data_IF_771809416685
#
_entry.id   IF_771809416685
#
_cell.length_a   1.000
_cell.length_b   1.000
_cell.length_c   1.000
_cell.angle_alpha   90.00
_cell.angle_beta   90.00
_cell.angle_gamma   90.00
#
_symmetry.space_group_name_H-M   'P 1'
#
loop_
_entity.id
_entity.type
_entity.pdbx_description
1 polymer ?
#
# COMPACT_ATOMS: atom_id res chain seq x y z
N UNK A 1 5.70 7.35 17.84
CA UNK A 1 5.30 6.53 17.63
C UNK A 1 3.98 5.61 16.80
N UNK A 2 3.67 4.46 16.76
CA UNK A 2 2.95 3.97 15.59
C UNK A 2 1.36 4.72 15.80
N UNK A 3 0.85 5.14 14.47
CA UNK A 3 -0.32 5.39 14.61
C UNK A 3 -1.80 4.40 14.52
N UNK A 4 -0.93 3.22 14.09
CA UNK A 4 -1.84 2.17 14.03
C UNK A 4 -1.33 0.84 14.11
N UNK A 5 -1.48 -0.49 14.19
CA UNK A 5 -1.02 -1.62 14.25
C UNK A 5 -0.42 -1.74 12.50
N UNK A 6 0.81 -1.85 11.98
CA UNK A 6 0.74 -1.90 10.48
C UNK A 6 0.92 -3.11 9.81
N UNK A 7 0.23 -3.07 8.56
CA UNK A 7 0.20 -4.46 7.55
C UNK A 7 1.21 -4.38 6.77
N UNK A 8 1.80 -5.72 7.07
CA UNK A 8 3.14 -6.40 6.12
C UNK A 8 2.50 -7.79 5.70
N UNK A 9 2.13 -7.35 4.35
CA UNK A 9 1.46 -8.27 3.69
C UNK A 9 2.16 -8.94 2.40
N UNK A 10 2.38 -10.18 2.30
CA UNK A 10 3.04 -10.23 0.68
C UNK A 10 1.46 -11.39 0.44
N UNK A 11 2.06 -11.35 -1.03
CA UNK A 11 1.26 -12.33 -2.32
C UNK A 11 0.01 -12.68 -1.86
N UNK A 12 -0.86 -13.31 -1.74
CA UNK A 12 -2.18 -13.73 -1.15
C UNK A 12 -2.97 -13.01 -0.10
N UNK A 13 -2.24 -12.72 1.04
CA UNK A 13 -2.46 -12.34 2.30
C UNK A 13 -2.49 -11.25 1.94
N UNK A 14 -1.78 -9.85 0.94
CA UNK A 14 -2.33 -9.07 0.48
C UNK A 14 -3.74 -8.43 0.52
N UNK A 15 -4.54 -10.01 0.28
CA UNK A 15 -6.12 -9.74 0.27
C UNK A 15 -6.97 -9.69 1.29
N UNK A 16 -6.20 -9.48 2.69
CA UNK A 16 -6.80 -9.38 3.84
C UNK A 16 -6.59 -8.27 4.20
N UNK A 17 -8.08 -7.23 4.19
CA UNK A 17 -7.71 -5.97 4.97
C UNK A 17 -6.31 -5.20 5.73
N UNK A 18 -6.65 -6.21 7.11
CA UNK A 18 -6.19 -5.96 7.76
C UNK A 18 -5.58 -7.08 8.05
N UNK A 19 -4.69 -7.42 7.78
CA UNK A 19 -3.66 -8.56 7.55
C UNK A 19 -2.49 -8.18 9.27
N UNK A 20 -2.39 -8.71 10.35
CA UNK A 20 -2.16 -8.14 11.57
C UNK A 20 -0.78 -9.00 12.12
N UNK A 21 -1.22 -10.08 11.29
CA UNK A 21 0.14 -11.52 11.80
C UNK A 21 1.09 -11.06 11.97
N UNK A 22 1.32 -10.74 10.23
CA UNK A 22 3.26 -10.24 10.01
C UNK A 22 4.03 -11.09 10.18
N UNK A 23 3.86 -12.37 10.38
CA UNK A 23 4.63 -13.94 10.57
C UNK A 23 4.95 -14.71 9.76
N UNK A 24 4.84 -14.17 8.28
CA UNK A 24 4.67 -15.57 7.33
C UNK A 24 6.11 -15.30 6.43
N UNK A 25 6.31 -16.48 5.89
CA UNK A 25 7.61 -16.05 4.57
C UNK A 25 7.27 -15.21 4.17
N UNK A 26 7.60 -14.61 2.94
CA UNK A 26 7.96 -13.67 1.69
C UNK A 26 8.74 -14.19 0.61
N UNK A 27 8.11 -14.91 -0.35
CA UNK A 27 8.75 -15.29 -1.42
C UNK A 27 9.34 -14.33 -2.05
N UNK A 28 10.74 -14.48 -3.10
CA UNK A 28 10.82 -13.60 -3.99
C UNK A 28 9.92 -13.31 -4.97
N UNK A 29 8.90 -13.55 -5.85
CA UNK A 29 8.19 -13.72 -6.38
C UNK A 29 6.59 -12.92 -6.27
N UNK A 30 6.85 -12.63 -5.02
CA UNK A 30 5.94 -11.65 -4.45
C UNK A 30 5.85 -10.54 -4.34
N UNK A 31 4.73 -9.55 -4.94
CA UNK A 31 4.35 -8.27 -3.85
C UNK A 31 3.70 -7.83 -2.39
N UNK A 32 4.76 -7.43 -2.07
CA UNK A 32 4.38 -6.89 -0.50
C UNK A 32 3.63 -5.39 -0.36
N UNK A 33 2.18 -5.77 0.15
CA UNK A 33 1.77 -4.18 0.70
C UNK A 33 1.81 -4.09 1.77
N UNK A 34 2.44 -2.97 2.33
CA UNK A 34 2.85 -2.38 3.42
C UNK A 34 2.23 -0.80 3.75
N UNK A 35 1.04 -0.70 4.56
CA UNK A 35 0.39 -0.03 5.22
C UNK A 35 0.81 0.35 6.74
N UNK A 36 1.10 1.52 6.64
CA UNK A 36 2.04 1.96 7.96
C UNK A 36 1.84 3.59 8.22
N UNK A 37 1.68 3.70 9.62
CA UNK A 37 1.42 5.09 9.91
C UNK A 37 2.13 5.66 11.08
N UNK A 38 2.65 7.13 11.28
CA UNK A 38 3.45 7.27 12.41
C UNK A 38 2.56 8.16 13.47
N UNK A 39 2.24 8.37 14.33
CA UNK A 39 1.52 9.55 15.37
C UNK A 39 2.73 10.61 15.73
N UNK A 40 2.81 11.63 15.16
CA UNK A 40 3.36 13.21 15.98
C UNK A 40 2.83 14.06 16.78
N UNK A 41 2.70 13.82 17.89
CA UNK A 41 2.07 15.02 18.58
C UNK A 41 0.48 15.29 18.29
N UNK A 42 -0.17 13.77 18.23
CA UNK A 42 -1.94 13.64 18.09
C UNK A 42 -2.33 13.68 16.72
N UNK A 43 -0.80 14.16 15.62
CA UNK A 43 -1.61 13.78 14.37
C UNK A 43 -0.50 12.60 13.60
N UNK A 44 -1.69 11.95 13.10
CA UNK A 44 -1.27 11.03 12.36
C UNK A 44 -1.24 11.07 10.82
N UNK A 45 0.07 10.02 10.34
CA UNK A 45 0.13 10.16 9.02
C UNK A 45 -0.25 8.48 8.92
N UNK A 46 -0.42 8.40 7.07
CA UNK A 46 -1.49 6.88 7.01
C UNK A 46 -0.86 6.85 5.77
N UNK A 47 -0.07 5.61 5.07
CA UNK A 47 0.47 5.53 4.17
C UNK A 47 0.54 3.61 3.74
N UNK A 48 0.04 3.85 2.15
CA UNK A 48 0.28 2.45 1.66
C UNK A 48 0.53 2.28 0.71
N UNK A 49 1.93 1.32 0.48
CA UNK A 49 3.04 0.69 -1.09
C UNK A 49 2.76 -0.35 -0.85
N UNK A 50 3.05 -0.49 -2.34
CA UNK A 50 2.82 -2.06 -2.87
C UNK A 50 3.96 -1.54 -4.01
N UNK A 51 5.01 -3.02 -3.62
CA UNK A 51 6.19 -3.35 -4.43
C UNK A 51 6.57 -4.44 -4.78
N UNK A 52 7.28 -4.91 -5.60
CA UNK A 52 7.72 -6.10 -5.97
C UNK A 52 9.21 -6.70 -5.13
N UNK A 53 9.28 -7.75 -4.15
CA UNK A 53 10.14 -8.26 -3.47
C UNK A 53 11.78 -8.79 -4.45
N UNK A 54 11.42 -9.18 -5.82
CA UNK A 54 12.31 -9.43 -7.10
C UNK A 54 13.33 -8.24 -7.08
N UNK A 55 12.55 -6.83 -7.12
CA UNK A 55 13.20 -5.70 -7.32
C UNK A 55 12.40 -5.20 -8.72
N UNK A 56 12.14 -5.88 -9.38
CA UNK A 56 10.54 -5.77 -10.48
C UNK A 56 9.84 -6.43 -11.05
N UNK A 57 8.58 -6.04 -10.97
CA UNK A 57 7.35 -6.30 -11.21
C UNK A 57 7.42 -7.16 -12.33
N UNK A 58 6.78 -8.15 -12.09
CA UNK A 58 5.96 -9.12 -13.38
C UNK A 58 5.22 -8.46 -14.59
N UNK A 59 4.70 -9.14 -15.39
CA UNK A 59 3.82 -8.18 -16.47
C UNK A 59 2.17 -7.98 -15.59
N UNK A 60 1.77 -9.55 -14.84
CA UNK A 60 0.88 -9.46 -13.84
C UNK A 60 1.20 -8.50 -13.03
N UNK A 61 2.02 -8.30 -12.47
CA UNK A 61 1.84 -7.34 -11.31
C UNK A 61 2.28 -5.80 -11.82
N UNK A 62 2.78 -5.40 -12.78
CA UNK A 62 2.62 -4.02 -13.20
C UNK A 62 1.28 -4.00 -13.95
N UNK A 63 0.69 -4.92 -14.83
CA UNK A 63 -0.71 -4.59 -15.42
C UNK A 63 -1.77 -4.34 -13.90
N UNK A 64 -1.94 -5.00 -13.15
CA UNK A 64 -2.43 -4.12 -11.87
C UNK A 64 -2.06 -2.88 -11.38
N UNK A 65 -0.68 -3.13 -11.15
CA UNK A 65 -0.34 -1.88 -9.73
C UNK A 65 -0.25 -0.71 -10.94
N UNK A 66 -0.83 -0.74 -12.29
CA UNK A 66 -0.81 0.44 -13.48
C UNK A 66 -2.64 1.00 -13.04
N UNK A 67 -3.29 -0.17 -13.39
CA UNK A 67 -4.71 0.11 -13.12
C UNK A 67 -5.30 1.13 -11.74
N UNK A 68 -4.33 0.77 -10.37
CA UNK A 68 -4.63 1.50 -9.81
C UNK A 68 -3.87 2.68 -9.32
N UNK A 69 -2.24 2.58 -9.41
CA UNK A 69 -2.16 3.76 -9.78
C UNK A 69 -2.68 4.66 -10.40
N UNK A 70 -3.59 4.30 -12.20
CA UNK A 70 -4.06 5.53 -12.52
C UNK A 70 -5.29 6.07 -11.80
N UNK A 71 -6.39 4.98 -10.99
CA UNK A 71 -7.10 5.71 -10.24
C UNK A 71 -6.76 6.55 -9.39
N UNK A 72 -5.88 5.74 -8.38
CA UNK A 72 -5.17 6.61 -7.30
C UNK A 72 -4.13 8.15 -8.25
N UNK A 73 -4.18 8.82 -9.01
CA UNK A 73 -3.67 9.82 -9.31
C UNK A 73 -5.23 10.31 -10.13
N UNK A 74 -5.89 9.99 -10.54
CA UNK A 74 -7.52 10.66 -11.10
C UNK A 74 -7.85 11.00 -9.36
N UNK A 75 -8.26 10.04 -8.58
CA UNK A 75 -8.53 10.85 -7.51
C UNK A 75 -7.79 11.48 -6.94
N UNK A 76 -6.08 11.90 -6.98
CA UNK A 76 -6.03 12.98 -6.44
C UNK A 76 -5.69 14.04 -7.21
N UNK A 77 -6.40 14.31 -8.39
CA UNK A 77 -6.37 15.17 -9.33
C UNK A 77 -7.75 16.01 -9.08
N UNK A 78 -8.78 15.30 -8.59
CA UNK A 78 -10.15 15.42 -8.29
C UNK A 78 -10.10 15.96 -7.01
N UNK A 79 -9.70 15.43 -5.87
CA UNK A 79 -9.61 16.22 -4.36
C UNK A 79 -8.34 17.75 -4.71
N UNK A 80 -7.61 17.89 -5.49
CA UNK A 80 -6.93 19.13 -5.34
C UNK A 80 -8.04 19.69 -5.89
N UNK A 81 -8.56 19.95 -6.56
CA UNK A 81 -9.48 20.54 -7.63
C UNK A 81 -11.03 20.81 -7.04
N UNK A 82 -11.16 19.96 -6.16
CA UNK A 82 -12.56 20.11 -4.80
C UNK A 82 -12.56 20.82 -3.80
N UNK A 83 -10.94 20.64 -3.47
CA UNK A 83 -10.26 21.84 -2.59
C UNK A 83 -10.23 23.43 -2.97
N UNK A 84 -10.33 23.58 -4.24
CA UNK A 84 -10.51 24.91 -4.84
C UNK A 84 -11.80 25.36 -5.02
N UNK A 85 -12.78 24.53 -5.23
CA UNK A 85 -14.27 25.39 -5.30
C UNK A 85 -15.21 25.47 -3.79
#
# INVERSE_FOLDING_TARGET
MLAYPPVVAAGARANIIHYLEANQRIANGDCILMDAGCDLNGYVSDITRCYPISGSFSPAQRTLYDALLHVHEQLLAYANDAEKQ
#
